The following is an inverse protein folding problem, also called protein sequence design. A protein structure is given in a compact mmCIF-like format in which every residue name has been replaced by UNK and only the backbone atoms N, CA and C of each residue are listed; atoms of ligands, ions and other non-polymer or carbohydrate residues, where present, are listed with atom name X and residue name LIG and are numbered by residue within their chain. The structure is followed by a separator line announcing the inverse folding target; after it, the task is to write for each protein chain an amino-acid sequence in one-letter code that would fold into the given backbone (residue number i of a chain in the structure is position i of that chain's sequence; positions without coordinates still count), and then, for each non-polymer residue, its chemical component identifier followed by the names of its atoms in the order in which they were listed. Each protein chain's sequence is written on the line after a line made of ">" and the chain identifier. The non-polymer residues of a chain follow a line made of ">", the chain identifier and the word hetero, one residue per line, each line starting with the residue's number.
data_IF_362830942223
#
_entry.id   IF_362830942223
#
_cell.length_a   1.000
_cell.length_b   1.000
_cell.length_c   1.000
_cell.angle_alpha   90.00
_cell.angle_beta   90.00
_cell.angle_gamma   90.00
#
_symmetry.space_group_name_H-M   'P 1'
#
loop_
_entity.id
_entity.type
_entity.pdbx_description
1 polymer ?
#
# COMPACT_ATOMS: atom_id res chain seq x y z
N UNK A 1 -67.88 43.24 -39.52
CA UNK A 1 -67.26 43.01 -38.53
C UNK A 1 -65.77 42.41 -39.58
N UNK A 2 -65.06 43.57 -39.12
CA UNK A 2 -63.41 43.17 -39.25
C UNK A 2 -62.95 42.65 -38.48
N UNK A 3 -62.25 41.03 -38.40
CA UNK A 3 -61.50 41.39 -37.80
C UNK A 3 -59.93 40.83 -38.54
N UNK A 4 -58.81 41.40 -38.81
CA UNK A 4 -57.75 41.71 -39.38
C UNK A 4 -56.80 40.40 -39.19
N UNK A 5 -57.32 38.88 -40.37
CA UNK A 5 -56.17 38.26 -40.16
C UNK A 5 -55.46 37.81 -41.57
N UNK A 6 -53.97 37.53 -41.53
CA UNK A 6 -53.28 37.69 -43.05
C UNK A 6 -52.78 38.57 -43.82
N UNK A 7 -51.81 39.16 -43.65
CA UNK A 7 -50.49 38.82 -44.27
C UNK A 7 -49.35 39.25 -44.44
N UNK A 8 -48.23 38.19 -44.28
CA UNK A 8 -47.37 38.64 -44.24
C UNK A 8 -46.53 39.58 -44.56
N UNK A 9 -45.55 40.26 -43.47
CA UNK A 9 -44.06 41.12 -43.35
C UNK A 9 -43.23 40.25 -42.44
N UNK A 10 -42.88 39.39 -43.07
CA UNK A 10 -41.27 39.02 -42.75
C UNK A 10 -40.21 40.36 -42.77
N UNK A 11 -40.32 40.71 -41.15
CA UNK A 11 -39.32 41.62 -40.79
C UNK A 11 -37.92 40.61 -40.65
N UNK A 12 -36.97 40.97 -40.86
CA UNK A 12 -35.93 39.90 -40.49
C UNK A 12 -35.77 40.78 -38.95
N UNK A 13 -35.95 39.93 -37.77
CA UNK A 13 -35.77 40.06 -36.58
C UNK A 13 -34.07 39.75 -36.57
N UNK A 14 -32.87 40.61 -36.54
CA UNK A 14 -31.80 40.52 -36.48
C UNK A 14 -31.15 41.38 -35.18
N UNK A 15 -30.25 41.29 -34.23
CA UNK A 15 -29.78 42.00 -33.10
C UNK A 15 -29.13 43.29 -33.85
N UNK A 16 -29.26 44.48 -33.75
CA UNK A 16 -28.87 45.52 -33.93
C UNK A 16 -27.69 45.70 -33.51
N UNK A 17 -27.03 44.69 -32.69
CA UNK A 17 -25.79 45.10 -32.37
C UNK A 17 -24.92 43.62 -32.66
N UNK A 18 -25.06 42.63 -32.93
CA UNK A 18 -24.48 41.66 -33.47
C UNK A 18 -24.68 40.92 -34.33
N UNK A 19 -25.75 41.10 -35.43
CA UNK A 19 -25.88 40.83 -36.53
C UNK A 19 -26.10 39.47 -36.86
N UNK A 20 -26.62 38.59 -35.62
CA UNK A 20 -26.88 37.28 -35.57
C UNK A 20 -28.45 37.68 -36.33
N UNK A 21 -29.20 36.56 -37.31
CA UNK A 21 -30.25 36.84 -37.38
C UNK A 21 -30.71 35.79 -36.52
N UNK A 22 -31.99 35.87 -36.22
CA UNK A 22 -32.90 35.18 -35.21
C UNK A 22 -32.95 33.33 -36.28
N UNK A 23 -32.25 32.67 -36.30
CA UNK A 23 -31.62 31.22 -36.50
C UNK A 23 -32.69 30.60 -35.10
N UNK A 24 -34.03 30.51 -35.10
CA UNK A 24 -35.14 30.18 -34.71
C UNK A 24 -34.68 29.98 -33.09
N UNK A 25 -34.68 30.80 -32.77
CA UNK A 25 -33.94 30.76 -30.88
C UNK A 25 -34.80 29.64 -30.50
N UNK A 26 -36.21 29.30 -30.67
CA UNK A 26 -37.28 28.11 -30.62
C UNK A 26 -36.48 27.14 -30.52
N UNK A 27 -35.45 26.80 -31.46
CA UNK A 27 -34.79 25.66 -32.03
C UNK A 27 -33.55 25.68 -31.39
N UNK A 28 -33.09 26.55 -30.91
CA UNK A 28 -31.91 26.75 -29.40
C UNK A 28 -32.40 26.47 -28.21
N UNK A 29 -33.23 26.96 -27.71
CA UNK A 29 -34.14 27.39 -26.51
C UNK A 29 -34.56 25.46 -26.28
N UNK A 30 -34.83 24.81 -27.32
CA UNK A 30 -35.27 23.10 -27.17
C UNK A 30 -33.99 22.32 -26.89
N UNK A 31 -32.86 22.25 -28.08
CA UNK A 31 -32.37 21.71 -27.77
C UNK A 31 -30.98 21.68 -26.70
N UNK A 32 -31.11 23.25 -25.73
CA UNK A 32 -30.80 23.63 -24.34
C UNK A 32 -31.15 22.82 -23.57
N UNK A 33 -32.78 22.89 -24.22
CA UNK A 33 -33.66 22.36 -22.75
C UNK A 33 -33.67 20.54 -22.83
N UNK A 34 -32.98 19.83 -23.91
CA UNK A 34 -33.08 18.64 -24.18
C UNK A 34 -31.57 17.95 -23.59
N UNK A 35 -30.61 19.41 -23.58
CA UNK A 35 -29.51 18.81 -23.29
C UNK A 35 -29.30 19.41 -21.65
N UNK A 36 -30.36 20.08 -20.71
CA UNK A 36 -30.23 19.95 -19.50
C UNK A 36 -30.88 18.70 -18.97
N UNK A 37 -32.15 18.11 -19.53
CA UNK A 37 -32.99 17.11 -19.41
C UNK A 37 -31.80 15.75 -19.32
N UNK A 38 -30.90 15.58 -20.54
CA UNK A 38 -30.00 14.86 -20.51
C UNK A 38 -28.87 14.75 -19.75
N UNK A 39 -28.11 15.79 -19.45
CA UNK A 39 -27.24 15.95 -18.09
C UNK A 39 -28.34 15.72 -16.73
N UNK A 40 -29.37 16.28 -16.57
CA UNK A 40 -30.63 15.56 -15.52
C UNK A 40 -30.25 13.99 -15.57
N UNK A 41 -30.45 13.33 -16.20
CA UNK A 41 -30.69 12.34 -16.27
C UNK A 41 -29.01 11.27 -16.10
N UNK A 42 -28.13 12.07 -17.15
CA UNK A 42 -26.78 11.66 -16.73
C UNK A 42 -26.32 11.76 -14.31
N UNK A 43 -26.66 13.07 -14.40
CA UNK A 43 -26.37 12.93 -12.62
C UNK A 43 -27.27 12.12 -12.01
N UNK A 44 -28.37 11.65 -12.25
CA UNK A 44 -29.58 10.84 -11.71
C UNK A 44 -28.58 9.30 -11.74
N UNK A 45 -27.98 8.59 -13.18
CA UNK A 45 -27.53 8.13 -12.67
C UNK A 45 -26.21 7.54 -12.50
N UNK A 46 -25.57 8.29 -12.64
CA UNK A 46 -23.97 9.04 -11.29
C UNK A 46 -24.59 8.57 -9.75
N UNK A 47 -25.71 9.24 -9.86
CA UNK A 47 -26.05 9.29 -7.86
C UNK A 47 -26.43 8.06 -7.75
N UNK A 48 -27.20 7.11 -8.46
CA UNK A 48 -27.29 5.83 -8.39
C UNK A 48 -26.17 5.11 -8.22
N UNK A 49 -25.63 5.06 -9.23
CA UNK A 49 -24.41 4.68 -9.14
C UNK A 49 -23.07 4.59 -7.82
N UNK A 50 -23.30 5.99 -7.29
CA UNK A 50 -22.40 6.33 -6.14
C UNK A 50 -23.50 5.74 -5.02
N UNK A 51 -24.65 5.40 -4.69
CA UNK A 51 -25.15 4.99 -3.92
C UNK A 51 -25.03 3.33 -3.94
N UNK A 52 -24.88 2.36 -5.02
CA UNK A 52 -24.98 1.30 -5.19
C UNK A 52 -23.13 0.53 -4.56
N UNK A 53 -22.02 2.07 -5.05
CA UNK A 53 -21.03 2.22 -4.65
C UNK A 53 -20.80 2.32 -2.94
N UNK A 54 -21.62 2.78 -2.24
CA UNK A 54 -22.01 3.42 -0.90
C UNK A 54 -21.98 2.11 -0.17
N UNK A 55 -23.28 1.38 -0.53
CA UNK A 55 -23.57 0.04 0.09
C UNK A 55 -22.94 -1.14 -0.28
N UNK A 56 -21.78 -1.42 -1.04
CA UNK A 56 -20.98 -2.44 -0.99
C UNK A 56 -19.78 -1.49 -0.39
N UNK A 57 -19.30 -0.41 -0.02
CA UNK A 57 -18.62 0.04 0.99
C UNK A 57 -19.12 -0.26 2.35
N UNK A 58 -20.27 -0.06 2.46
CA UNK A 58 -20.66 -0.55 3.68
C UNK A 58 -20.43 -1.81 4.37
N UNK A 59 -20.92 -3.30 3.33
CA UNK A 59 -20.73 -4.47 3.48
C UNK A 59 -18.99 -4.54 3.86
N UNK A 60 -18.12 -4.37 3.03
CA UNK A 60 -16.84 -4.20 3.61
C UNK A 60 -16.36 -3.37 4.64
N UNK A 61 -16.95 -2.22 5.23
CA UNK A 61 -16.37 -2.51 6.73
C UNK A 61 -16.84 -3.03 7.88
N UNK A 62 -18.25 -3.97 7.13
CA UNK A 62 -18.73 -4.65 8.38
C UNK A 62 -17.85 -5.78 7.92
N UNK A 63 -17.31 -6.52 6.96
CA UNK A 63 -16.64 -7.67 6.81
C UNK A 63 -15.22 -7.21 7.35
N UNK A 64 -14.22 -6.16 7.83
CA UNK A 64 -13.28 -5.53 8.12
C UNK A 64 -13.74 -5.84 9.78
N UNK A 65 -15.09 -5.39 10.12
CA UNK A 65 -15.05 -5.35 11.66
C UNK A 65 -15.15 -7.00 12.22
N UNK A 66 -16.20 -7.58 11.73
CA UNK A 66 -16.50 -9.09 11.80
C UNK A 66 -14.57 -9.91 11.68
N UNK A 67 -13.75 -9.29 10.77
CA UNK A 67 -12.43 -10.21 10.76
C UNK A 67 -11.77 -9.62 12.23
N UNK A 68 -11.49 -8.25 12.07
CA UNK A 68 -11.15 -7.65 13.66
C UNK A 68 -11.36 -8.38 14.91
N UNK A 69 -12.99 -8.81 15.30
CA UNK A 69 -13.51 -9.59 15.65
C UNK A 69 -12.89 -10.65 15.70
N UNK A 70 -12.99 -11.08 15.21
CA UNK A 70 -12.47 -12.87 15.01
C UNK A 70 -10.62 -12.79 15.10
N UNK A 71 -10.08 -12.45 14.67
CA UNK A 71 -8.50 -11.88 15.23
C UNK A 71 -8.78 -11.70 16.94
N UNK A 72 -9.61 -10.64 17.07
CA UNK A 72 -9.42 -10.60 18.62
C UNK A 72 -9.96 -11.92 19.40
N UNK A 73 -11.02 -12.49 19.07
CA UNK A 73 -11.18 -13.79 20.10
C UNK A 73 -10.44 -14.62 19.54
N UNK A 74 -9.49 -14.94 18.95
CA UNK A 74 -8.19 -16.00 18.34
C UNK A 74 -7.36 -15.31 19.38
N UNK A 75 -7.09 -14.16 19.55
CA UNK A 75 -5.96 -13.50 20.83
C UNK A 75 -6.33 -14.14 21.88
N UNK A 76 -7.44 -13.92 21.93
CA UNK A 76 -8.21 -13.98 23.33
C UNK A 76 -8.60 -15.86 24.06
N UNK A 77 -8.75 -16.30 23.23
CA UNK A 77 -8.69 -18.14 23.07
C UNK A 77 -7.40 -18.30 23.54
N UNK A 78 -5.70 -17.88 23.12
CA UNK A 78 -4.88 -18.50 23.01
C UNK A 78 -4.33 -18.03 24.84
N UNK A 79 -5.48 -17.39 25.39
CA UNK A 79 -4.57 -17.33 26.95
C UNK A 79 -5.38 -17.54 28.52
N UNK A 80 -6.50 -18.39 28.07
CA UNK A 80 -7.45 -19.20 29.21
C UNK A 80 -8.33 -20.19 28.35
N UNK A 81 -7.32 -20.94 29.79
CA UNK A 81 -7.73 -22.85 30.13
C UNK A 81 -6.88 -23.68 29.79
N UNK A 82 -5.71 -24.15 30.94
CA UNK A 82 -5.71 -25.66 31.31
C UNK A 82 -5.88 -25.43 32.51
N UNK A 83 -7.61 -26.58 33.48
CA UNK A 83 -6.58 -27.72 33.64
C UNK A 83 -7.41 -28.88 33.98
N UNK A 84 -6.72 -29.90 33.26
CA UNK A 84 -6.86 -31.35 33.75
C UNK A 84 -8.11 -32.41 33.51
N UNK A 85 -7.93 -33.17 33.26
CA UNK A 85 -8.86 -34.42 32.71
C UNK A 85 -10.00 -35.33 33.43
N UNK A 86 -11.36 -35.27 32.77
CA UNK A 86 -12.17 -36.47 33.20
C UNK A 86 -12.79 -37.24 32.46
N UNK A 87 -12.42 -38.36 32.59
CA UNK A 87 -13.02 -39.45 31.66
C UNK A 87 -14.54 -40.05 31.62
N UNK A 88 -14.75 -39.95 30.36
CA UNK A 88 -16.15 -40.33 29.91
C UNK A 88 -16.16 -40.50 28.26
N UNK A 89 -16.01 -42.43 28.18
CA UNK A 89 -15.61 -43.18 26.76
C UNK A 89 -17.59 -42.93 26.36
N UNK A 90 -17.83 -42.35 25.08
CA UNK A 90 -18.59 -43.43 23.66
C UNK A 90 -17.11 -44.17 23.14
N UNK A 91 -17.50 -45.48 22.97
CA UNK A 91 -17.13 -46.64 21.77
C UNK A 91 -18.12 -46.33 20.64
N UNK A 92 -17.46 -45.92 19.57
CA UNK A 92 -17.96 -47.19 18.09
C UNK A 92 -16.80 -46.62 16.97
N UNK A 93 -16.54 -47.70 16.30
CA UNK A 93 -16.02 -48.18 15.00
C UNK A 93 -15.30 -47.24 14.52
N UNK A 94 -14.07 -47.81 13.98
CA UNK A 94 -13.42 -48.84 13.40
C UNK A 94 -13.35 -47.99 11.66
N UNK A 95 -12.04 -48.19 11.24
CA UNK A 95 -11.96 -48.25 9.82
C UNK A 95 -11.59 -46.81 9.17
N UNK A 96 -10.51 -46.75 8.55
CA UNK A 96 -10.23 -45.91 7.16
C UNK A 96 -9.00 -44.62 7.64
N UNK A 97 -8.01 -44.99 6.78
CA UNK A 97 -6.98 -43.98 7.00
C UNK A 97 -7.49 -43.14 6.01
N UNK A 98 -7.49 -41.94 6.10
CA UNK A 98 -7.40 -40.49 5.28
C UNK A 98 -5.87 -39.71 5.07
N UNK A 99 -5.19 -40.00 4.54
CA UNK A 99 -3.84 -39.15 4.03
C UNK A 99 -4.01 -39.16 3.12
N UNK A 100 -3.86 -37.32 2.66
CA UNK A 100 -3.94 -37.09 1.28
C UNK A 100 -1.91 -36.57 1.01
N UNK A 101 -1.64 -37.97 0.79
CA UNK A 101 -0.57 -37.74 -0.68
C UNK A 101 -1.53 -36.70 -1.29
N UNK A 102 -0.27 -35.69 -1.63
CA UNK A 102 -0.85 -34.60 -2.93
C UNK A 102 0.95 -34.90 -3.42
N UNK A 103 1.05 -35.71 -4.58
CA UNK A 103 1.99 -35.82 -5.79
C UNK A 103 1.64 -34.68 -6.58
N UNK A 104 2.17 -33.53 -7.22
CA UNK A 104 2.04 -32.87 -8.14
C UNK A 104 3.24 -32.13 -8.44
N UNK A 105 3.91 -32.67 -9.78
CA UNK A 105 5.14 -32.48 -10.39
C UNK A 105 5.38 -30.99 -10.97
N UNK A 106 6.84 -29.95 -10.30
CA UNK A 106 6.84 -29.04 -10.82
C UNK A 106 8.13 -28.48 -10.71
N UNK A 107 8.99 -29.28 -12.42
CA UNK A 107 10.12 -29.03 -12.08
C UNK A 107 10.84 -28.08 -12.27
N UNK A 108 12.08 -27.47 -11.17
CA UNK A 108 13.27 -26.29 -12.48
C UNK A 108 14.42 -26.90 -11.73
N UNK A 109 15.50 -27.50 -12.32
CA UNK A 109 16.58 -27.95 -11.39
C UNK A 109 17.78 -26.37 -11.58
N UNK A 110 18.60 -26.57 -10.93
CA UNK A 110 19.85 -25.78 -10.43
C UNK A 110 19.74 -25.75 -9.29
N UNK A 111 20.87 -26.89 -8.74
CA UNK A 111 22.05 -27.50 -9.03
C UNK A 111 23.26 -26.23 -8.24
N UNK A 112 23.42 -26.18 -7.13
CA UNK A 112 24.82 -26.19 -6.35
C UNK A 112 24.92 -26.49 -4.93
N UNK A 113 25.60 -27.58 -4.52
CA UNK A 113 25.70 -28.03 -3.12
C UNK A 113 27.34 -28.37 -3.21
N UNK A 114 28.45 -28.08 -2.46
CA UNK A 114 27.98 -28.30 -1.30
C UNK A 114 29.03 -27.24 0.07
N UNK A 115 28.91 -27.67 1.52
CA UNK A 115 29.20 -27.48 2.57
C UNK A 115 31.18 -27.77 2.12
N UNK A 116 31.86 -26.70 3.28
CA UNK A 116 32.47 -27.09 4.81
C UNK A 116 33.55 -26.28 5.79
N UNK A 117 33.85 -26.73 6.32
CA UNK A 117 34.73 -25.88 7.96
C UNK A 117 35.72 -25.54 7.41
N UNK A 118 36.24 -24.73 8.41
CA UNK A 118 37.25 -24.42 9.21
C UNK A 118 37.51 -23.24 9.35
N UNK A 119 37.91 -22.86 11.01
CA UNK A 119 38.43 -21.61 11.90
C UNK A 119 39.46 -21.00 12.00
N UNK A 120 39.67 -20.13 12.80
CA UNK A 120 40.92 -19.13 13.32
C UNK A 120 41.75 -18.13 12.65
N UNK A 121 41.27 -16.70 13.60
CA UNK A 121 41.99 -16.61 13.75
C UNK A 121 43.48 -15.04 12.98
N UNK A 122 43.24 -14.15 13.49
CA UNK A 122 43.62 -12.65 13.63
C UNK A 122 44.88 -11.83 12.88
N UNK A 123 44.34 -10.49 13.54
CA UNK A 123 44.69 -9.64 12.91
C UNK A 123 43.49 -7.96 12.56
N UNK A 124 43.37 -7.41 13.09
CA UNK A 124 43.73 -6.20 13.88
C UNK A 124 43.62 -4.71 13.05
N UNK A 125 43.27 -4.22 13.50
CA UNK A 125 43.26 -2.54 13.16
C UNK A 125 41.69 -2.28 12.67
N UNK A 126 41.54 -1.01 13.77
CA UNK A 126 40.35 0.04 14.04
C UNK A 126 40.40 1.09 13.01
N UNK A 127 39.32 2.08 13.23
CA UNK A 127 38.87 2.74 12.41
C UNK A 127 38.94 4.18 11.96
N UNK A 128 38.91 5.27 10.90
CA UNK A 128 39.25 6.38 10.64
C UNK A 128 38.32 6.80 9.82
N UNK A 129 37.57 7.61 10.02
CA UNK A 129 36.75 8.30 9.12
C UNK A 129 37.60 9.43 8.10
N UNK A 130 37.00 9.66 7.00
CA UNK A 130 37.29 11.41 6.34
C UNK A 130 36.39 11.59 6.33
N UNK A 131 36.07 13.06 6.02
CA UNK A 131 35.42 14.46 6.04
C UNK A 131 35.35 14.45 4.46
N UNK A 132 34.12 15.47 3.82
CA UNK A 132 34.19 16.13 2.59
C UNK A 132 34.50 15.57 1.23
N UNK A 133 33.52 15.27 0.73
CA UNK A 133 32.85 15.30 -0.99
C UNK A 133 31.86 15.13 -1.51
N UNK A 134 31.40 16.68 -1.61
CA UNK A 134 30.26 17.26 -2.39
C UNK A 134 30.23 16.85 -3.93
N UNK A 135 28.98 16.25 -4.22
CA UNK A 135 28.76 15.72 -5.49
C UNK A 135 27.39 15.44 -5.72
N UNK A 136 26.40 16.64 -5.65
CA UNK A 136 25.25 16.78 -5.87
C UNK A 136 25.07 16.67 -7.45
N UNK A 137 24.57 16.13 -7.85
CA UNK A 137 24.18 15.81 -9.71
C UNK A 137 23.00 16.57 -9.89
N UNK A 138 23.38 18.51 -10.10
CA UNK A 138 22.16 18.82 -10.23
C UNK A 138 22.33 18.79 -11.68
N UNK A 139 20.79 18.71 -12.31
CA UNK A 139 20.61 18.46 -13.55
C UNK A 139 19.94 19.74 -13.64
N UNK A 140 21.00 20.42 -14.60
CA UNK A 140 20.40 21.89 -15.37
C UNK A 140 19.50 21.98 -16.37
N UNK A 141 18.69 22.66 -16.39
CA UNK A 141 17.74 22.78 -17.82
C UNK A 141 18.31 23.96 -18.00
N UNK A 142 18.33 23.68 -19.70
CA UNK A 142 18.74 24.38 -20.52
C UNK A 142 17.65 25.33 -20.97
N UNK A 143 17.69 26.83 -20.89
CA UNK A 143 16.51 27.76 -21.99
C UNK A 143 17.14 28.93 -22.02
N UNK A 144 18.06 29.00 -22.96
CA UNK A 144 18.50 30.43 -23.18
C UNK A 144 18.34 30.06 -24.40
N UNK A 145 17.04 31.50 -24.93
CA UNK A 145 16.45 32.46 -26.05
C UNK A 145 15.57 33.81 -25.34
N UNK A 146 16.09 34.61 -25.98
CA UNK A 146 15.89 35.88 -25.66
C UNK A 146 14.43 36.01 -26.80
N UNK A 147 14.10 36.90 -26.34
CA UNK A 147 12.87 37.69 -27.21
C UNK A 147 13.97 38.88 -28.11
N UNK A 148 13.62 38.91 -29.03
CA UNK A 148 14.12 40.07 -29.90
C UNK A 148 12.75 41.23 -30.37
N UNK A 149 13.07 42.05 -29.64
CA UNK A 149 12.40 42.89 -30.39
C UNK A 149 13.35 44.28 -30.64
N UNK A 150 12.88 44.97 -31.87
CA UNK A 150 13.41 46.12 -32.17
C UNK A 150 12.85 47.72 -31.68
N UNK A 151 13.47 49.28 -31.47
CA UNK A 151 13.24 50.37 -32.18
C UNK A 151 14.08 51.15 -30.95
N UNK A 152 14.90 51.89 -31.78
CA UNK A 152 15.29 53.45 -32.17
C UNK A 152 14.61 54.15 -31.11
N UNK A 153 14.72 55.36 -30.60
CA UNK A 153 15.66 56.51 -31.42
C UNK A 153 16.07 57.25 -29.96
N UNK A 154 17.44 58.06 -30.19
CA UNK A 154 17.83 59.29 -29.64
C UNK A 154 16.91 59.72 -28.66
N UNK A 155 17.87 59.71 -27.27
CA UNK A 155 17.77 60.67 -25.78
C UNK A 155 19.02 62.21 -26.04
N UNK A 156 17.46 62.93 -26.47
CA UNK A 156 17.94 64.17 -25.91
C UNK A 156 17.05 65.29 -25.05
N UNK A 157 16.11 65.33 -24.34
CA UNK A 157 16.16 65.82 -23.03
C UNK A 157 15.15 65.05 -22.06
N UNK A 158 15.36 64.85 -20.92
CA UNK A 158 14.88 63.61 -19.72
C UNK A 158 14.91 64.12 -18.98
N UNK A 159 15.30 65.54 -18.06
CA UNK A 159 15.29 65.71 -16.27
C UNK A 159 14.48 65.68 -15.27
N UNK A 160 12.86 65.49 -16.06
CA UNK A 160 11.86 65.26 -15.61
C UNK A 160 11.08 63.81 -14.97
N UNK A 161 11.81 62.91 -16.57
CA UNK A 161 11.63 61.83 -16.56
C UNK A 161 12.20 60.62 -15.54
N UNK A 162 13.45 61.13 -14.81
CA UNK A 162 14.19 60.21 -13.49
C UNK A 162 13.32 60.03 -12.50
N UNK A 163 12.53 60.92 -12.11
CA UNK A 163 11.89 60.70 -10.67
C UNK A 163 10.90 59.88 -10.98
N UNK A 164 9.68 60.21 -12.19
CA UNK A 164 8.73 59.09 -12.20
C UNK A 164 9.54 57.46 -12.69
N UNK A 165 10.75 57.26 -13.04
CA UNK A 165 11.07 56.24 -12.97
C UNK A 165 11.85 55.41 -11.97
N UNK A 166 12.43 56.11 -10.63
CA UNK A 166 12.69 56.13 -9.60
C UNK A 166 11.33 55.48 -9.14
N UNK A 167 10.15 55.78 -8.88
CA UNK A 167 9.30 55.64 -8.49
C UNK A 167 8.60 54.31 -8.99
N UNK A 168 7.89 54.24 -9.86
CA UNK A 168 7.94 52.60 -10.58
C UNK A 168 8.90 51.93 -10.38
N UNK A 169 10.20 51.79 -10.60
CA UNK A 169 11.17 50.92 -10.00
C UNK A 169 10.97 50.53 -8.57
N UNK A 170 10.65 51.74 -7.64
CA UNK A 170 10.33 50.90 -6.24
C UNK A 170 9.04 50.11 -6.21
N UNK A 171 7.87 50.38 -7.44
CA UNK A 171 6.73 49.75 -6.84
C UNK A 171 7.26 48.36 -7.46
N UNK A 172 8.19 48.36 -8.39
CA UNK A 172 8.39 46.94 -9.31
C UNK A 172 9.44 46.15 -8.41
N UNK A 173 9.88 46.82 -7.70
CA UNK A 173 11.01 46.27 -6.33
C UNK A 173 9.76 46.07 -5.15
N UNK A 174 8.63 46.37 -4.79
CA UNK A 174 7.76 45.91 -4.18
C UNK A 174 7.13 44.57 -4.53
N UNK A 175 6.11 44.93 -5.30
CA UNK A 175 5.87 43.96 -6.24
C UNK A 175 6.88 42.28 -6.29
N UNK A 176 7.90 42.51 -7.21
CA UNK A 176 8.88 41.21 -6.82
C UNK A 176 8.77 40.85 -5.07
N UNK A 177 9.44 41.31 -4.44
CA UNK A 177 9.34 40.91 -3.42
C UNK A 177 8.05 40.54 -2.33
N UNK A 178 6.87 40.88 -2.57
CA UNK A 178 5.63 40.47 -2.15
C UNK A 178 5.38 38.85 -3.50
N UNK A 179 5.99 38.88 -4.53
CA UNK A 179 6.12 37.93 -5.43
C UNK A 179 6.55 36.62 -4.75
N UNK A 180 8.04 37.16 -3.91
CA UNK A 180 9.26 36.10 -3.59
C UNK A 180 8.09 35.78 -2.58
N UNK A 181 8.12 36.60 -1.13
CA UNK A 181 7.42 35.79 0.08
C UNK A 181 6.29 35.17 -0.45
N UNK A 182 5.40 35.73 -1.07
CA UNK A 182 4.53 34.73 -1.43
C UNK A 182 4.76 33.26 -2.05
N UNK A 183 6.09 33.17 -2.66
CA UNK A 183 6.76 32.01 -2.98
C UNK A 183 7.22 31.52 -2.02
N UNK A 184 8.00 31.55 -1.16
CA UNK A 184 8.94 31.37 -0.18
C UNK A 184 7.35 30.98 1.11
N UNK A 185 6.72 31.22 1.25
CA UNK A 185 4.88 30.78 1.96
C UNK A 185 4.91 29.59 1.66
N UNK A 186 4.55 29.53 0.31
CA UNK A 186 4.40 28.44 -0.44
C UNK A 186 5.45 27.08 -0.20
N UNK A 187 6.53 27.58 -0.39
CA UNK A 187 7.54 26.55 -0.15
C UNK A 187 7.60 25.80 1.18
N UNK A 188 7.41 27.09 2.59
CA UNK A 188 7.47 26.68 3.98
C UNK A 188 6.05 25.66 3.69
N UNK A 189 4.58 25.75 3.38
CA UNK A 189 4.08 25.13 3.58
C UNK A 189 4.04 23.58 2.80
N UNK A 190 4.84 23.81 1.61
CA UNK A 190 4.73 22.29 1.15
C UNK A 190 5.93 21.50 2.10
N UNK A 191 6.87 22.14 2.63
CA UNK A 191 8.07 21.60 3.54
C UNK A 191 7.24 20.92 4.60
N UNK A 192 6.66 21.59 5.09
CA UNK A 192 6.04 21.11 6.41
C UNK A 192 4.78 20.24 6.28
N UNK A 193 4.30 20.03 5.27
CA UNK A 193 3.80 18.91 4.60
C UNK A 193 4.27 17.54 4.43
N UNK A 194 5.60 17.66 3.90
CA UNK A 194 5.92 17.16 3.45
C UNK A 194 7.08 16.32 4.83
N UNK A 195 7.70 16.86 5.54
CA UNK A 195 7.74 16.64 6.95
C UNK A 195 6.61 15.74 7.88
N UNK A 196 5.60 16.54 8.19
CA UNK A 196 4.47 15.33 8.59
C UNK A 196 4.40 14.43 8.07
N UNK A 197 3.81 14.08 6.70
CA UNK A 197 3.76 12.80 5.98
C UNK A 197 5.30 11.87 6.30
N UNK A 198 6.28 12.53 6.43
CA UNK A 198 7.42 11.51 6.62
C UNK A 198 7.44 11.19 8.07
N UNK A 199 6.98 11.83 8.74
CA UNK A 199 7.09 11.62 10.53
C UNK A 199 5.88 10.82 10.60
N UNK A 200 4.75 10.46 9.92
CA UNK A 200 3.33 9.74 9.81
C UNK A 200 4.24 8.33 9.52
N UNK A 201 4.93 8.80 8.28
CA UNK A 201 5.78 7.15 7.47
C UNK A 201 6.25 6.41 8.61
N UNK A 202 8.12 7.37 9.15
CA UNK A 202 8.32 6.57 10.52
C UNK A 202 7.54 6.27 11.47
N UNK A 203 6.81 6.85 11.67
CA UNK A 203 5.96 6.51 12.96
C UNK A 203 5.52 4.72 12.45
N UNK A 204 4.41 5.08 11.59
CA UNK A 204 4.09 4.05 10.88
C UNK A 204 4.80 2.44 10.71
N UNK A 205 6.09 2.69 10.12
CA UNK A 205 7.37 1.72 9.70
C UNK A 205 7.83 1.38 11.23
N UNK A 206 8.13 2.26 11.68
CA UNK A 206 8.61 2.39 13.53
C UNK A 206 7.70 0.97 14.21
N UNK A 207 6.20 1.67 14.01
CA UNK A 207 4.70 0.59 14.80
C UNK A 207 5.17 -0.57 14.36
N UNK A 208 4.68 -0.67 12.87
CA UNK A 208 4.92 -2.32 12.09
C UNK A 208 6.10 -3.17 12.79
N UNK A 209 7.49 -2.71 12.63
CA UNK A 209 8.67 -3.55 12.97
C UNK A 209 8.43 -3.81 14.54
N UNK A 210 8.02 -3.12 15.03
CA UNK A 210 7.34 -3.07 16.62
C UNK A 210 6.57 -4.38 16.64
N UNK A 211 5.37 -4.50 15.99
CA UNK A 211 4.77 -5.59 16.14
C UNK A 211 5.05 -7.04 15.42
N UNK A 212 6.14 -6.62 14.22
CA UNK A 212 6.53 -7.82 13.79
C UNK A 212 7.69 -8.31 15.14
N UNK A 213 8.38 -7.56 16.11
CA UNK A 213 9.13 -7.73 16.80
C UNK A 213 8.79 -8.57 18.30
N UNK A 214 7.62 -7.89 18.25
CA UNK A 214 6.72 -8.73 19.29
C UNK A 214 6.24 -10.12 18.85
N UNK A 215 5.79 -9.92 17.52
CA UNK A 215 4.88 -11.30 16.96
C UNK A 215 5.98 -12.38 16.85
N UNK A 216 7.37 -11.91 16.41
CA UNK A 216 8.37 -12.89 16.22
C UNK A 216 8.84 -13.90 17.63
N UNK A 217 9.26 -12.73 18.72
CA UNK A 217 9.62 -12.84 20.24
C UNK A 217 8.37 -13.84 20.72
N UNK A 218 6.86 -13.95 20.50
CA UNK A 218 5.93 -14.43 20.98
C UNK A 218 6.24 -16.31 19.98
N UNK A 219 6.24 -16.37 18.74
CA UNK A 219 6.46 -17.46 18.08
C UNK A 219 7.98 -18.39 18.63
N UNK A 220 9.10 -17.30 18.45
CA UNK A 220 10.01 -18.07 19.30
C UNK A 220 10.43 -18.78 20.41
N UNK A 221 9.34 -17.90 21.43
CA UNK A 221 9.01 -18.62 22.75
C UNK A 221 8.41 -20.08 22.52
N UNK A 222 7.29 -19.94 21.70
CA UNK A 222 6.37 -21.25 21.36
C UNK A 222 7.11 -22.35 20.41
N UNK A 223 8.31 -21.60 20.29
CA UNK A 223 8.88 -22.70 19.71
C UNK A 223 9.91 -23.76 20.34
N UNK A 224 10.53 -22.69 21.36
CA UNK A 224 11.07 -23.20 22.19
C UNK A 224 10.43 -24.22 22.75
N UNK A 225 9.37 -24.00 23.68
CA UNK A 225 8.44 -25.40 24.66
C UNK A 225 8.15 -26.26 23.69
N UNK A 226 7.41 -25.92 22.37
CA UNK A 226 7.45 -27.30 21.61
C UNK A 226 8.86 -28.02 20.73
N UNK A 227 10.11 -27.35 20.94
CA UNK A 227 11.11 -28.23 21.08
C UNK A 227 11.72 -29.00 22.27
N UNK A 228 11.17 -28.23 23.43
CA UNK A 228 11.60 -28.56 24.50
C UNK A 228 10.83 -30.38 24.44
N UNK A 229 9.92 -30.17 23.93
CA UNK A 229 8.58 -31.29 24.58
C UNK A 229 8.73 -32.56 23.53
N UNK A 230 9.58 -32.13 22.15
CA UNK A 230 9.35 -33.36 21.49
C UNK A 230 11.00 -33.76 21.71
N UNK A 231 12.01 -33.43 22.41
CA UNK A 231 13.25 -33.52 22.69
C UNK A 231 12.51 -34.70 24.02
N UNK A 232 12.06 -34.51 24.81
CA UNK A 232 11.14 -35.30 25.86
C UNK A 232 10.51 -36.91 25.42
N UNK A 233 9.89 -36.35 24.44
CA UNK A 233 9.37 -37.10 23.65
C UNK A 233 10.39 -38.75 22.85
N UNK A 234 11.27 -37.18 22.38
CA UNK A 234 12.42 -38.18 21.83
C UNK A 234 12.93 -39.45 22.30
N UNK A 235 13.44 -38.79 23.68
CA UNK A 235 14.20 -39.41 25.01
C UNK A 235 13.81 -40.66 25.23
N UNK A 236 11.97 -40.40 25.33
CA UNK A 236 11.05 -41.64 25.44
C UNK A 236 11.01 -42.71 24.95
N UNK A 237 10.88 -42.25 23.55
CA UNK A 237 11.40 -43.46 22.35
C UNK A 237 12.46 -44.00 22.35
N UNK A 238 13.39 -43.56 22.66
CA UNK A 238 14.89 -44.11 22.90
C UNK A 238 14.60 -44.95 23.74
N UNK A 239 14.09 -44.81 24.84
CA UNK A 239 14.27 -45.96 26.01
C UNK A 239 13.47 -47.03 25.35
N UNK A 240 12.21 -46.57 25.14
CA UNK A 240 11.36 -47.76 24.57
C UNK A 240 11.90 -48.66 23.56
N UNK A 241 12.59 -48.10 22.71
CA UNK A 241 13.21 -48.62 21.24
C UNK A 241 14.25 -49.72 22.63
N UNK A 242 15.61 -49.07 22.93
CA UNK A 242 16.23 -49.62 23.80
C UNK A 242 15.48 -50.78 24.52
N UNK A 243 14.45 -50.73 25.08
CA UNK A 243 14.03 -51.83 25.71
C UNK A 243 13.22 -52.72 24.79
N UNK A 244 12.57 -52.84 23.17
CA UNK A 244 12.37 -53.09 22.36
C UNK A 244 13.38 -54.31 22.19
N UNK A 245 14.56 -53.38 21.63
CA UNK A 245 15.64 -53.82 21.54
C UNK A 245 16.32 -55.21 22.33
N UNK A 246 16.07 -55.05 23.51
CA UNK A 246 16.35 -56.13 24.64
C UNK A 246 15.06 -57.60 24.59
N UNK A 247 14.35 -56.55 24.39
CA UNK A 247 13.36 -57.88 24.05
C UNK A 247 13.15 -58.70 22.68
N UNK A 248 13.29 -58.24 21.77
CA UNK A 248 13.88 -59.11 20.29
C UNK A 248 15.59 -59.79 20.50
N UNK A 249 16.36 -58.89 21.63
CA UNK A 249 17.22 -60.25 21.09
C UNK A 249 16.80 -61.46 22.28
N UNK A 250 16.63 -61.39 23.41
CA UNK A 250 16.11 -62.39 24.13
C UNK A 250 15.02 -63.50 23.64
N UNK A 251 14.18 -63.17 22.75
CA UNK A 251 13.00 -63.93 21.83
C UNK A 251 13.73 -64.52 20.83
N UNK A 252 15.26 -63.97 20.26
CA UNK A 252 16.04 -64.81 19.30
C UNK A 252 16.67 -65.76 20.33
N UNK A 253 17.21 -65.30 21.60
CA UNK A 253 17.61 -66.94 22.08
C UNK A 253 17.17 -67.41 22.29
N UNK A 254 16.05 -67.43 22.77
CA UNK A 254 14.60 -68.87 22.99
C UNK A 254 13.95 -69.29 22.04
N UNK A 255 14.22 -68.23 20.62
CA UNK A 255 13.99 -69.13 19.53
C UNK A 255 15.00 -70.28 18.87
N UNK A 256 15.80 -70.06 19.48
CA UNK A 256 17.24 -70.59 19.25
C UNK A 256 17.53 -71.92 19.88
N UNK A 257 17.19 -71.79 21.20
CA UNK A 257 17.14 -72.44 22.33
C UNK A 257 15.93 -73.82 22.19
N UNK A 258 14.98 -73.30 21.70
CA UNK A 258 13.50 -73.99 21.41
C UNK A 258 13.77 -75.11 20.44
N UNK A 259 14.77 -74.57 19.23
CA UNK A 259 14.79 -75.42 18.02
C UNK A 259 16.29 -76.11 18.25
N UNK A 260 16.73 -75.75 19.51
CA UNK A 260 17.84 -77.21 19.80
C UNK A 260 17.22 -77.92 20.71
N UNK A 261 16.43 -78.09 21.19
CA UNK A 261 15.28 -78.64 22.16
C UNK A 261 14.62 -79.73 21.17
N UNK A 262 14.01 -79.04 19.95
CA UNK A 262 13.18 -79.88 19.01
C UNK A 262 14.07 -81.15 18.07
N UNK A 263 15.39 -81.12 18.41
CA UNK A 263 16.46 -82.15 17.26
C UNK A 263 16.85 -82.82 18.43
N UNK A 264 16.98 -82.72 19.52
CA UNK A 264 17.29 -83.83 20.11
C UNK A 264 16.26 -84.36 20.78
#
# INVERSE_FOLDING_TARGET
>A
MEILSIFSQDHHLSCPTCGAGLEDISSIGVKMHQQIEDLGSQVQILTARVIDAVDKWADYEDQIRALRTQLKQRVQTTQVVDPKPQSKRPSIVFGGYNFPLFFGSGRNASQSSPTEKTPVASSSLSPTSPTSSSSSSSLSPSSSLSPSSSSSSSSSSSSLSTTTSNTELTEALTREKTLRQAAEGKLSETSEEIEELSAQLFMQANEMVAVERRMRANLESRLEILEKRDQEKKQRLERLENAIQRIERVRGLLSSRSKIKAVA
#
